data_IF_286204427529
#
_entry.id   IF_286204427529
#
_cell.length_a   1.000
_cell.length_b   1.000
_cell.length_c   1.000
_cell.angle_alpha   90.00
_cell.angle_beta   90.00
_cell.angle_gamma   90.00
#
_symmetry.space_group_name_H-M   'P 1'
#
loop_
_entity.id
_entity.type
_entity.pdbx_description
1 polymer ?
#
# COMPACT_ATOMS: atom_id res chain seq x y z
N UNK A 1 7.77 0.80 -14.31
CA UNK A 1 7.79 2.00 -13.91
C UNK A 1 8.56 2.92 -13.80
N UNK A 2 8.36 4.00 -14.71
CA UNK A 2 9.77 5.08 -14.07
C UNK A 2 9.43 5.99 -13.05
N UNK A 3 10.82 5.53 -11.91
CA UNK A 3 10.27 6.23 -10.88
C UNK A 3 10.96 8.04 -11.30
N UNK A 4 10.79 9.43 -10.73
CA UNK A 4 11.01 10.33 -11.48
C UNK A 4 11.58 11.01 -9.87
N UNK A 5 12.97 10.64 -9.63
CA UNK A 5 13.41 11.25 -8.85
C UNK A 5 13.79 12.93 -9.28
N UNK A 6 13.31 13.63 -8.22
CA UNK A 6 13.70 15.12 -8.28
C UNK A 6 14.91 15.43 -7.99
N UNK A 7 16.08 15.42 -8.53
CA UNK A 7 17.03 15.44 -8.27
C UNK A 7 17.55 17.08 -7.88
N UNK A 8 17.82 17.46 -6.72
CA UNK A 8 18.21 19.10 -6.57
C UNK A 8 19.43 19.71 -6.72
N UNK A 9 19.33 20.38 -7.29
CA UNK A 9 20.83 20.78 -8.11
C UNK A 9 21.74 21.82 -6.55
N UNK A 10 22.55 21.61 -6.33
CA UNK A 10 23.14 22.38 -4.95
C UNK A 10 23.13 24.20 -5.40
N UNK A 11 23.26 24.05 -6.52
CA UNK A 11 23.15 25.81 -6.63
C UNK A 11 22.34 25.95 -7.99
N UNK A 12 21.70 27.02 -8.30
CA UNK A 12 21.03 27.71 -9.27
C UNK A 12 22.00 28.17 -10.30
N UNK A 13 22.09 27.89 -11.38
CA UNK A 13 23.34 28.56 -12.21
C UNK A 13 22.65 29.71 -12.85
N UNK A 14 21.72 30.19 -12.19
CA UNK A 14 20.78 31.93 -12.42
C UNK A 14 20.84 32.57 -11.13
N UNK A 15 22.11 32.06 -10.16
CA UNK A 15 22.58 32.83 -9.05
C UNK A 15 24.16 32.92 -9.16
N UNK A 16 24.99 34.02 -9.49
CA UNK A 16 25.77 34.65 -9.37
C UNK A 16 26.61 33.88 -8.10
N UNK A 17 27.47 32.69 -8.23
CA UNK A 17 27.94 32.15 -6.73
C UNK A 17 28.74 33.51 -6.19
N UNK A 18 29.15 34.67 -6.76
CA UNK A 18 30.15 35.71 -6.06
C UNK A 18 29.53 36.63 -5.68
N UNK A 19 28.46 37.14 -6.13
CA UNK A 19 27.45 38.36 -5.53
C UNK A 19 25.82 37.78 -5.17
N UNK A 20 25.17 36.80 -5.04
CA UNK A 20 24.38 35.85 -4.89
C UNK A 20 22.87 36.68 -5.14
N UNK A 21 23.23 37.53 -6.45
CA UNK A 21 22.53 37.77 -7.18
C UNK A 21 21.69 37.56 -8.40
N UNK A 22 20.36 37.38 -8.37
CA UNK A 22 19.76 36.69 -9.64
C UNK A 22 20.07 37.28 -10.88
N UNK A 23 20.53 36.77 -11.76
CA UNK A 23 20.26 37.25 -13.65
C UNK A 23 19.55 36.64 -14.00
N UNK A 24 18.43 37.49 -14.13
CA UNK A 24 17.65 37.08 -15.28
C UNK A 24 17.04 35.21 -14.53
N UNK A 25 16.33 35.18 -13.63
CA UNK A 25 15.48 34.18 -13.54
C UNK A 25 14.11 33.88 -14.24
N UNK A 26 14.51 33.84 -15.30
CA UNK A 26 12.74 33.19 -16.22
C UNK A 26 12.60 31.64 -16.01
N UNK A 27 12.19 31.30 -14.99
CA UNK A 27 11.23 29.76 -15.07
C UNK A 27 12.19 28.92 -15.47
N UNK A 28 13.02 28.21 -14.65
CA UNK A 28 13.96 27.44 -14.86
C UNK A 28 13.23 25.74 -14.79
N UNK A 29 13.52 25.85 -16.58
CA UNK A 29 13.23 24.24 -16.61
C UNK A 29 14.31 23.77 -16.22
N UNK A 30 14.59 22.37 -15.92
CA UNK A 30 15.04 21.28 -15.79
C UNK A 30 15.71 21.32 -16.71
N UNK A 31 16.86 21.78 -17.28
CA UNK A 31 17.53 22.03 -18.35
C UNK A 31 17.65 20.09 -18.97
N UNK A 32 18.07 19.34 -18.15
CA UNK A 32 18.45 17.66 -17.96
C UNK A 32 17.28 17.11 -17.45
N UNK A 33 17.14 15.66 -18.48
CA UNK A 33 16.36 14.70 -18.28
C UNK A 33 17.29 13.39 -17.61
N UNK A 34 17.20 13.09 -17.00
CA UNK A 34 18.25 11.77 -16.65
C UNK A 34 17.01 10.58 -17.06
N UNK A 35 16.90 10.04 -18.01
CA UNK A 35 16.69 8.45 -17.84
C UNK A 35 17.39 7.44 -17.60
N UNK A 36 17.36 6.94 -16.63
CA UNK A 36 18.25 5.38 -16.22
C UNK A 36 17.12 4.56 -16.89
N UNK A 37 17.70 3.67 -17.65
CA UNK A 37 17.55 2.26 -18.31
C UNK A 37 18.32 1.13 -17.99
N UNK A 38 17.60 0.38 -17.31
CA UNK A 38 17.50 -1.13 -16.84
C UNK A 38 17.80 -2.05 -18.48
N UNK A 39 18.88 -2.53 -18.65
CA UNK A 39 19.25 -3.30 -20.24
C UNK A 39 19.32 -4.21 -19.10
N UNK A 40 18.68 -5.28 -19.59
CA UNK A 40 18.72 -6.90 -19.59
C UNK A 40 20.12 -7.39 -20.67
N UNK A 41 20.30 -8.42 -20.46
CA UNK A 41 20.89 -10.03 -20.85
C UNK A 41 19.87 -10.51 -21.64
N UNK A 42 19.91 -11.02 -22.42
CA UNK A 42 18.81 -11.98 -23.28
C UNK A 42 18.78 -13.32 -22.10
N UNK A 43 19.77 -13.82 -21.06
CA UNK A 43 19.80 -14.70 -20.27
C UNK A 43 19.03 -13.87 -19.22
N UNK A 44 19.20 -12.78 -18.54
CA UNK A 44 18.74 -11.65 -17.44
C UNK A 44 17.18 -11.84 -18.28
N UNK A 45 16.60 -11.51 -19.13
CA UNK A 45 15.64 -11.37 -19.15
C UNK A 45 14.42 -12.70 -19.31
N UNK A 46 15.43 -14.27 -19.56
CA UNK A 46 14.93 -15.63 -19.71
C UNK A 46 14.53 -15.51 -18.27
N UNK A 47 15.55 -15.88 -17.56
CA UNK A 47 15.51 -16.03 -15.84
C UNK A 47 14.37 -14.99 -15.13
N UNK A 48 14.13 -14.27 -15.52
CA UNK A 48 12.95 -13.52 -14.77
C UNK A 48 11.47 -13.91 -15.25
N UNK A 49 11.64 -14.21 -17.25
CA UNK A 49 10.39 -14.34 -17.52
C UNK A 49 10.03 -15.94 -16.84
N UNK A 50 11.22 -16.78 -16.59
CA UNK A 50 11.03 -18.33 -15.96
C UNK A 50 10.82 -18.18 -14.30
N UNK A 51 11.52 -16.75 -13.58
CA UNK A 51 10.62 -16.78 -11.81
C UNK A 51 9.38 -16.32 -12.25
N UNK A 52 8.94 -15.40 -12.97
CA UNK A 52 7.43 -14.98 -12.64
C UNK A 52 6.63 -16.33 -13.29
N UNK A 53 6.82 -17.18 -14.61
CA UNK A 53 6.36 -18.31 -14.21
C UNK A 53 6.62 -19.61 -12.99
N UNK A 54 6.98 -19.41 -12.08
CA UNK A 54 7.08 -20.20 -10.99
C UNK A 54 6.46 -19.40 -10.23
N UNK A 55 6.28 -18.05 -9.81
CA UNK A 55 5.00 -17.17 -9.38
C UNK A 55 3.84 -17.39 -9.12
N UNK A 56 3.88 -17.39 -10.69
CA UNK A 56 2.31 -17.82 -11.46
C UNK A 56 1.52 -19.43 -10.90
N UNK A 57 2.52 -19.85 -11.20
CA UNK A 57 2.01 -21.64 -10.98
C UNK A 57 1.87 -21.40 -8.88
N UNK A 58 3.18 -21.04 -8.48
CA UNK A 58 2.53 -21.17 -7.25
C UNK A 58 1.08 -20.25 -6.69
N UNK A 59 0.82 -19.53 -7.36
CA UNK A 59 -0.44 -18.61 -6.81
C UNK A 59 -1.65 -19.53 -7.26
N UNK A 60 -1.21 -19.94 -8.22
CA UNK A 60 -2.51 -21.04 -8.81
C UNK A 60 -2.95 -22.25 -7.64
N UNK A 61 -1.87 -22.79 -7.13
CA UNK A 61 -1.64 -23.72 -6.40
C UNK A 61 -2.55 -23.48 -4.63
N UNK A 62 -1.30 -21.86 -4.51
CA UNK A 62 -2.03 -21.59 -2.92
C UNK A 62 -3.57 -21.20 -3.17
N UNK A 63 -4.13 -20.70 -4.56
CA UNK A 63 -5.61 -20.27 -4.91
C UNK A 63 -6.58 -21.32 -4.93
N UNK A 64 -5.67 -22.83 -5.15
CA UNK A 64 -6.40 -23.97 -5.21
C UNK A 64 -6.93 -24.91 -3.76
N UNK A 65 -5.43 -24.53 -3.10
CA UNK A 65 -5.87 -24.77 -1.73
C UNK A 65 -6.54 -24.26 -0.71
N UNK A 66 -6.58 -23.03 -0.85
CA UNK A 66 -7.16 -22.14 -0.13
C UNK A 66 -8.47 -22.24 -0.21
N UNK A 67 -9.23 -22.37 -1.57
CA UNK A 67 -10.68 -22.32 -1.95
C UNK A 67 -10.95 -24.05 -1.62
N UNK A 68 -10.09 -25.00 -1.33
CA UNK A 68 -10.14 -25.94 -1.32
C UNK A 68 -10.04 -26.39 0.54
N UNK A 69 -9.66 -25.39 1.21
CA UNK A 69 -10.07 -25.37 2.62
C UNK A 69 -11.03 -24.50 2.95
N UNK A 70 -11.54 -23.80 2.11
CA UNK A 70 -13.22 -22.58 2.48
C UNK A 70 -14.12 -23.66 2.15
N UNK A 71 -13.80 -24.35 1.03
CA UNK A 71 -15.04 -24.96 0.77
C UNK A 71 -15.26 -26.23 2.09
N UNK A 72 -14.48 -26.70 2.41
CA UNK A 72 -14.81 -28.05 3.93
C UNK A 72 -15.26 -26.82 4.68
N UNK A 73 -16.47 -27.67 5.55
CA UNK A 73 -17.14 -27.46 6.83
C UNK A 73 -16.22 -26.48 7.60
N UNK A 74 -15.25 -26.71 8.15
CA UNK A 74 -14.31 -26.18 8.64
C UNK A 74 -14.50 -24.59 8.32
N UNK A 75 -13.41 -24.81 7.24
CA UNK A 75 -13.29 -23.40 6.30
C UNK A 75 -14.54 -22.54 6.27
N UNK A 76 -15.83 -22.95 5.89
CA UNK A 76 -17.20 -22.27 5.89
C UNK A 76 -17.23 -21.41 7.34
N UNK A 77 -17.09 -22.17 8.37
CA UNK A 77 -17.14 -22.01 9.70
C UNK A 77 -16.15 -20.59 10.13
N UNK A 78 -15.22 -20.75 9.71
CA UNK A 78 -14.33 -19.81 9.81
C UNK A 78 -14.16 -18.48 9.45
N UNK A 79 -14.72 -18.35 7.74
CA UNK A 79 -14.97 -17.66 6.86
C UNK A 79 -16.40 -16.64 6.93
N UNK A 80 -17.04 -17.44 7.82
CA UNK A 80 -18.36 -16.64 8.67
C UNK A 80 -18.19 -15.80 9.79
N UNK A 81 -17.23 -16.47 10.48
CA UNK A 81 -17.03 -15.69 12.10
C UNK A 81 -16.09 -14.47 11.27
N UNK A 82 -14.85 -14.87 10.62
CA UNK A 82 -14.20 -13.30 9.66
C UNK A 82 -15.26 -12.33 9.10
N UNK A 83 -15.94 -12.80 8.38
CA UNK A 83 -17.23 -11.73 8.32
C UNK A 83 -18.24 -11.14 8.98
N UNK A 84 -18.32 -12.07 9.87
CA UNK A 84 -18.69 -10.88 11.53
C UNK A 84 -18.19 -10.37 12.21
N UNK A 85 -16.52 -10.42 12.22
CA UNK A 85 -15.87 -9.54 12.70
C UNK A 85 -15.59 -8.68 12.33
N UNK A 86 -15.30 -9.03 10.67
CA UNK A 86 -15.04 -7.56 9.95
C UNK A 86 -16.24 -6.48 10.48
N UNK A 87 -17.27 -7.04 10.06
CA UNK A 87 -18.77 -5.80 10.08
C UNK A 87 -18.59 -5.69 11.69
N UNK A 88 -18.11 -5.83 12.56
CA UNK A 88 -17.49 -5.49 14.08
C UNK A 88 -17.04 -4.35 13.66
N UNK A 89 -15.74 -4.52 13.26
CA UNK A 89 -14.52 -3.80 13.40
C UNK A 89 -15.04 -2.43 12.36
N UNK A 90 -16.06 -2.78 11.04
CA UNK A 90 -16.33 -1.67 10.42
C UNK A 90 -16.71 -0.85 11.36
N UNK A 91 -17.49 -1.28 12.26
CA UNK A 91 -18.80 -0.07 13.26
C UNK A 91 -17.82 0.62 13.95
N UNK A 92 -16.88 -0.17 14.49
CA UNK A 92 -15.56 0.84 15.77
C UNK A 92 -14.70 1.50 14.71
N UNK A 93 -14.78 1.23 13.41
CA UNK A 93 -13.70 2.20 12.33
C UNK A 93 -14.47 3.89 12.24
N UNK A 94 -15.95 3.31 11.81
CA UNK A 94 -16.77 4.17 12.10
C UNK A 94 -16.66 5.48 12.43
N UNK A 95 -16.98 4.90 13.86
CA UNK A 95 -17.48 5.61 15.19
C UNK A 95 -15.58 6.65 15.52
N UNK A 96 -14.29 5.65 15.50
CA UNK A 96 -13.37 6.53 15.75
C UNK A 96 -13.00 7.42 14.29
N UNK A 97 -13.83 7.04 13.04
CA UNK A 97 -13.28 7.79 11.82
C UNK A 97 -14.23 9.33 12.06
N UNK A 98 -15.38 8.88 12.91
CA UNK A 98 -16.36 10.24 13.37
C UNK A 98 -15.56 10.81 14.38
N UNK A 99 -15.35 10.49 15.33
CA UNK A 99 -14.46 11.56 16.58
C UNK A 99 -13.39 12.34 15.88
N UNK A 100 -12.17 11.23 14.90
CA UNK A 100 -11.24 12.29 14.21
C UNK A 100 -11.91 13.16 13.14
N UNK A 101 -13.09 13.40 12.71
CA UNK A 101 -13.68 14.34 11.61
C UNK A 101 -13.92 15.64 12.84
N UNK A 102 -14.34 15.20 14.19
CA UNK A 102 -14.87 16.28 14.91
C UNK A 102 -13.37 17.04 15.66
N UNK A 103 -12.23 16.06 15.58
CA UNK A 103 -10.93 17.00 16.07
C UNK A 103 -10.35 17.56 14.53
N UNK A 104 -10.36 16.72 13.26
CA UNK A 104 -10.33 18.13 12.42
C UNK A 104 -11.01 19.28 12.10
N UNK A 105 -12.29 18.99 12.64
CA UNK A 105 -13.23 20.40 12.43
C UNK A 105 -12.53 21.27 13.68
N UNK A 106 -12.37 20.95 14.59
CA UNK A 106 -11.31 22.04 15.38
C UNK A 106 -10.14 22.28 15.14
N UNK A 107 -9.41 21.73 14.59
CA UNK A 107 -8.01 22.23 13.85
C UNK A 107 -8.26 22.99 12.59
N UNK A 108 -9.66 22.80 11.81
CA UNK A 108 -9.79 23.80 10.73
C UNK A 108 -10.37 25.02 11.45
N UNK A 109 -11.09 24.70 12.25
CA UNK A 109 -11.53 26.36 13.19
C UNK A 109 -10.35 27.23 13.59
N UNK A 110 -9.63 26.43 14.32
CA UNK A 110 -7.98 27.59 14.73
C UNK A 110 -7.45 27.96 13.71
N UNK A 111 -7.07 26.90 12.65
CA UNK A 111 -6.47 27.19 11.12
C UNK A 111 -6.91 28.59 11.01
N UNK A 112 -8.35 28.49 10.38
CA UNK A 112 -8.96 29.64 9.97
C UNK A 112 -8.26 31.16 10.87
N UNK A 113 -9.46 31.06 12.20
CA UNK A 113 -9.15 31.92 13.08
C UNK A 113 -7.22 32.42 12.75
N UNK A 114 -6.54 31.66 13.14
CA UNK A 114 -5.05 31.93 13.10
C UNK A 114 -4.57 32.79 11.54
N UNK A 115 -5.08 32.21 10.72
CA UNK A 115 -5.48 33.19 9.44
C UNK A 115 -5.61 34.67 8.95
N UNK A 116 -6.87 34.34 9.56
CA UNK A 116 -7.55 35.72 9.72
C UNK A 116 -6.52 36.73 10.59
N UNK A 117 -6.12 36.34 11.50
CA UNK A 117 -5.55 36.80 12.11
C UNK A 117 -3.71 37.72 11.23
N UNK A 118 -3.34 36.51 10.71
CA UNK A 118 -2.36 36.79 10.21
C UNK A 118 -2.57 37.98 8.58
N UNK A 119 -3.59 37.82 8.17
CA UNK A 119 -4.15 38.61 6.98
C UNK A 119 -4.81 39.94 7.75
N UNK A 120 -5.26 39.87 9.06
CA UNK A 120 -5.44 41.25 9.34
C UNK A 120 -3.91 41.79 10.06
N UNK A 121 -3.30 41.10 10.38
CA UNK A 121 -1.40 41.92 10.74
C UNK A 121 -0.91 42.38 9.06
N UNK A 122 -1.13 41.42 8.16
CA UNK A 122 -0.58 42.09 6.62
C UNK A 122 -1.75 43.52 6.31
N UNK A 123 -2.96 43.76 6.70
CA UNK A 123 -3.64 44.52 6.50
C UNK A 123 -3.73 45.94 7.22
N UNK A 124 -2.82 45.51 8.43
CA UNK A 124 -2.79 46.65 9.14
C UNK A 124 -0.98 47.29 9.01
N UNK A 125 -0.04 46.19 7.95
CA UNK A 125 1.11 46.65 7.59
C UNK A 125 0.89 47.64 6.51
N UNK A 126 0.40 47.10 5.09
CA UNK A 126 -0.01 47.69 4.43
C UNK A 126 -0.57 48.92 4.38
N UNK A 127 -1.18 49.11 5.82
CA UNK A 127 -2.25 50.71 5.61
C UNK A 127 -0.95 51.39 6.38
N UNK A 128 0.03 51.02 7.00
CA UNK A 128 1.15 51.94 7.50
C UNK A 128 0.83 52.60 8.74
N UNK A 129 0.45 51.19 9.26
CA UNK A 129 0.24 51.18 11.31
C UNK A 129 2.00 51.10 11.94
N UNK A 130 1.49 51.52 13.14
CA UNK A 130 3.13 51.12 13.90
C UNK A 130 3.22 49.90 13.90
N UNK A 131 5.01 49.21 14.12
CA UNK A 131 5.18 48.45 14.34
C UNK A 131 4.84 47.46 15.15
N UNK A 132 4.11 47.82 16.34
CA UNK A 132 3.76 47.33 17.18
C UNK A 132 2.24 46.33 17.01
N UNK A 133 1.73 47.13 16.12
CA UNK A 133 0.13 46.61 15.53
C UNK A 133 0.27 45.38 15.05
N UNK A 134 0.96 45.80 13.75
CA UNK A 134 1.27 44.23 13.01
C UNK A 134 2.39 43.65 13.05
N UNK A 135 3.53 43.70 13.56
CA UNK A 135 4.93 43.32 13.66
C UNK A 135 5.56 42.45 12.24
N UNK A 136 5.50 42.82 11.83
CA UNK A 136 5.98 42.73 10.19
C UNK A 136 7.41 44.00 10.16
N UNK A 137 8.47 43.36 9.76
CA UNK A 137 9.55 44.03 9.15
C UNK A 137 9.34 44.76 7.49
N UNK A 138 9.53 43.72 7.02
CA UNK A 138 9.28 44.20 5.68
C UNK A 138 8.17 43.51 4.92
N UNK A 139 7.94 43.93 3.59
CA UNK A 139 6.71 43.45 2.97
C UNK A 139 7.26 42.29 2.22
N UNK A 140 8.27 41.13 2.54
CA UNK A 140 8.71 40.03 1.93
C UNK A 140 8.15 38.69 3.08
N UNK A 141 7.98 39.43 4.81
CA UNK A 141 7.91 38.32 5.72
C UNK A 141 6.56 38.72 5.77
N UNK A 142 5.51 39.95 5.51
CA UNK A 142 4.36 39.62 5.57
C UNK A 142 3.83 39.21 4.45
N UNK A 143 4.39 38.62 2.94
CA UNK A 143 3.82 37.71 1.81
C UNK A 143 3.92 36.18 2.73
N UNK A 144 5.31 36.08 3.33
CA UNK A 144 5.95 34.61 3.90
C UNK A 144 4.77 33.92 5.07
N UNK A 145 4.40 35.47 6.08
CA UNK A 145 3.59 34.71 6.84
C UNK A 145 2.26 33.96 6.24
N UNK A 146 1.56 34.97 5.46
CA UNK A 146 0.38 34.57 4.87
C UNK A 146 0.72 33.53 3.92
N UNK A 147 1.23 33.80 3.05
CA UNK A 147 1.45 31.84 2.36
C UNK A 147 1.47 31.06 3.53
N UNK A 148 2.15 31.08 4.84
CA UNK A 148 2.47 30.39 5.78
C UNK A 148 0.86 29.75 6.43
N UNK A 149 0.20 30.94 6.74
CA UNK A 149 -1.15 30.42 7.12
C UNK A 149 -1.94 30.18 6.26
N UNK A 150 -1.94 30.24 5.05
CA UNK A 150 -2.59 29.65 3.96
C UNK A 150 -2.31 28.05 3.63
N UNK A 151 -0.89 27.80 3.68
CA UNK A 151 -0.63 26.29 3.57
C UNK A 151 -1.15 25.93 4.60
N UNK A 152 -0.98 26.09 6.03
CA UNK A 152 -1.60 25.36 7.45
C UNK A 152 -3.30 25.34 6.54
N UNK A 153 -4.05 26.37 6.36
CA UNK A 153 -5.36 26.43 6.10
C UNK A 153 -5.84 25.00 5.23
N UNK A 154 -5.21 25.13 4.53
CA UNK A 154 -5.57 24.05 2.77
C UNK A 154 -4.91 22.64 3.47
N UNK A 155 -3.93 22.50 4.52
CA UNK A 155 -3.43 20.78 5.31
C UNK A 155 -4.97 20.72 6.12
N UNK A 156 -4.96 21.76 6.65
CA UNK A 156 -6.59 21.30 7.82
C UNK A 156 -7.44 20.83 6.73
N UNK A 157 -7.92 21.52 5.97
CA UNK A 157 -9.21 21.23 4.83
C UNK A 157 -8.88 19.66 4.52
N UNK A 158 -7.28 19.86 4.02
CA UNK A 158 -7.14 18.10 3.06
C UNK A 158 -7.71 17.31 3.88
N UNK A 159 -7.19 17.25 5.73
CA UNK A 159 -7.18 16.13 6.32
C UNK A 159 -8.74 16.18 6.70
N UNK A 160 -9.63 17.14 6.82
CA UNK A 160 -10.70 16.98 7.17
C UNK A 160 -11.45 16.55 5.87
N UNK A 161 -11.44 16.57 4.62
CA UNK A 161 -11.59 15.81 3.26
C UNK A 161 -11.51 14.80 3.19
N UNK A 162 -9.92 13.90 3.79
CA UNK A 162 -9.65 12.73 3.71
C UNK A 162 -10.38 11.89 4.52
N UNK A 163 -11.03 12.81 6.05
CA UNK A 163 -11.38 11.79 7.00
C UNK A 163 -12.64 11.88 6.35
N UNK A 164 -13.42 12.90 6.17
CA UNK A 164 -14.73 12.88 5.22
C UNK A 164 -15.35 11.32 3.90
N UNK A 165 -14.57 11.59 3.24
CA UNK A 165 -14.18 10.86 2.19
C UNK A 165 -14.28 8.94 2.87
N UNK A 166 -12.83 9.14 3.61
CA UNK A 166 -12.97 7.90 4.51
C UNK A 166 -14.13 7.13 5.07
N UNK A 167 -14.70 8.28 5.75
CA UNK A 167 -16.29 7.89 6.79
C UNK A 167 -17.34 7.66 5.51
N UNK A 168 -17.25 8.14 3.86
CA UNK A 168 -18.46 7.92 3.33
C UNK A 168 -17.92 7.01 2.68
N UNK A 169 -16.32 6.28 2.48
CA UNK A 169 -16.70 5.13 2.17
C UNK A 169 -16.56 3.55 3.25
N UNK A 170 -16.26 3.68 4.26
CA UNK A 170 -16.70 2.79 5.62
C UNK A 170 -18.24 2.36 5.54
N UNK A 171 -18.85 3.69 5.47
CA UNK A 171 -20.51 3.54 5.00
C UNK A 171 -21.02 3.28 4.16
N UNK A 172 -20.21 3.06 2.90
CA UNK A 172 -20.48 2.13 1.86
C UNK A 172 -20.20 0.55 1.52
N UNK A 173 -18.99 0.55 2.59
CA UNK A 173 -18.57 -0.58 2.86
C UNK A 173 -19.27 -1.91 4.07
N UNK A 174 -19.88 -0.70 4.91
CA UNK A 174 -20.94 -0.93 6.21
C UNK A 174 -21.87 -1.92 5.63
N UNK A 175 -22.95 -1.52 4.44
CA UNK A 175 -23.99 -1.88 3.19
C UNK A 175 -23.79 -3.32 2.47
N UNK A 176 -23.06 -3.72 2.39
CA UNK A 176 -21.94 -5.11 1.99
C UNK A 176 -22.86 -6.26 3.06
N UNK A 177 -23.55 -7.04 1.98
CA UNK A 177 -24.24 -7.93 2.32
C UNK A 177 -23.28 -9.34 3.37
N UNK A 178 -23.61 -10.22 4.39
CA UNK A 178 -22.95 -11.26 4.85
C UNK A 178 -22.31 -11.95 3.75
N UNK A 179 -22.72 -12.30 2.42
CA UNK A 179 -21.74 -13.08 1.69
C UNK A 179 -21.08 -12.38 1.05
N UNK A 180 -20.93 -11.11 0.52
CA UNK A 180 -20.05 -10.06 0.03
C UNK A 180 -19.08 -10.40 0.86
N UNK A 181 -19.04 -9.89 2.31
CA UNK A 181 -17.90 -9.47 3.36
C UNK A 181 -17.07 -10.83 3.45
N UNK A 182 -18.16 -12.20 3.21
CA UNK A 182 -16.91 -13.50 3.06
C UNK A 182 -16.22 -13.45 1.96
N UNK A 183 -17.23 -13.40 0.55
CA UNK A 183 -16.26 -13.19 -0.51
C UNK A 183 -15.03 -12.64 -0.54
N UNK A 184 -15.12 -11.08 -0.40
CA UNK A 184 -13.94 -10.35 0.50
C UNK A 184 -13.00 -10.65 0.82
N UNK A 185 -13.33 -11.32 2.32
CA UNK A 185 -12.19 -12.52 2.89
C UNK A 185 -11.72 -13.21 2.68
N UNK A 186 -12.34 -13.76 1.73
CA UNK A 186 -11.44 -15.20 0.67
C UNK A 186 -10.30 -14.69 -0.21
N UNK A 187 -11.07 -13.57 -0.83
CA UNK A 187 -10.03 -13.12 -1.54
C UNK A 187 -8.30 -12.26 -0.92
N UNK A 188 -9.22 -11.90 0.08
CA UNK A 188 -7.85 -11.32 0.71
C UNK A 188 -6.86 -12.88 1.67
N UNK A 189 -7.44 -13.76 1.91
CA UNK A 189 -6.38 -14.84 2.31
C UNK A 189 -6.17 -15.27 1.48
N UNK A 190 -6.34 -15.59 0.26
CA UNK A 190 -5.61 -15.85 -0.85
C UNK A 190 -4.49 -15.08 -1.33
N UNK A 191 -4.72 -13.16 -1.51
CA UNK A 191 -3.52 -12.12 -1.17
C UNK A 191 -2.85 -12.80 -0.68
N UNK A 192 -3.11 -12.64 1.09
CA UNK A 192 -1.86 -13.11 1.86
C UNK A 192 -1.16 -14.47 1.69
N UNK A 193 -1.63 -15.51 1.39
CA UNK A 193 -0.94 -16.45 1.43
C UNK A 193 0.04 -16.75 -0.36
N UNK A 194 -0.77 -16.00 -0.71
CA UNK A 194 0.68 -15.91 -2.26
C UNK A 194 1.21 -14.69 -2.06
N UNK A 195 1.33 -13.85 -1.54
CA UNK A 195 2.18 -12.58 -0.84
C UNK A 195 3.53 -13.76 -0.16
N UNK A 196 3.23 -14.53 0.95
CA UNK A 196 4.04 -15.59 1.87
C UNK A 196 4.80 -16.06 0.93
N UNK A 197 4.05 -16.84 -0.28
CA UNK A 197 4.92 -17.94 -1.26
C UNK A 197 5.57 -16.89 -1.97
N UNK A 198 5.21 -15.87 -3.12
CA UNK A 198 6.24 -15.10 -3.44
C UNK A 198 7.47 -14.75 -2.73
N UNK A 199 7.08 -14.55 -1.14
CA UNK A 199 8.76 -13.85 -0.34
C UNK A 199 9.68 -15.06 -0.22
N UNK A 200 8.97 -16.43 -0.39
CA UNK A 200 10.27 -17.47 0.15
C UNK A 200 10.63 -17.83 -1.43
N UNK A 201 9.61 -17.64 -2.11
CA UNK A 201 9.82 -17.70 -4.00
C UNK A 201 11.38 -17.13 -4.49
N UNK A 202 11.20 -15.35 -3.58
CA UNK A 202 11.82 -14.63 -4.38
C UNK A 202 13.07 -14.86 -3.40
N UNK A 203 13.10 -14.78 -1.93
CA UNK A 203 14.61 -15.35 -1.26
C UNK A 203 14.95 -16.75 -1.74
N UNK A 204 14.45 -18.02 -2.43
CA UNK A 204 15.47 -18.85 -2.82
C UNK A 204 15.76 -18.65 -4.02
N UNK A 205 15.20 -17.62 -5.37
CA UNK A 205 15.77 -17.27 -6.52
C UNK A 205 17.01 -15.78 -6.13
N UNK A 206 16.88 -15.34 -4.96
CA UNK A 206 17.93 -14.06 -4.88
C UNK A 206 19.35 -15.24 -4.43
N UNK A 207 19.23 -16.18 -3.61
CA UNK A 207 20.28 -17.49 -3.06
C UNK A 207 20.25 -17.69 -4.26
N UNK A 208 19.74 -18.41 -5.35
CA UNK A 208 20.56 -19.06 -6.33
C UNK A 208 21.07 -18.22 -7.46
N UNK A 209 20.85 -16.80 -7.53
CA UNK A 209 20.99 -15.80 -8.29
C UNK A 209 22.56 -15.21 -7.66
N UNK A 210 22.50 -15.21 -6.24
CA UNK A 210 23.75 -14.85 -5.46
C UNK A 210 24.91 -16.31 -5.50
N UNK A 211 24.54 -17.52 -5.59
CA UNK A 211 25.73 -18.37 -6.04
C UNK A 211 26.09 -18.28 -7.28
N UNK A 212 25.01 -18.43 -8.56
CA UNK A 212 25.54 -17.93 -9.63
C UNK A 212 26.29 -16.65 -9.61
N UNK A 213 26.34 -15.54 -8.54
CA UNK A 213 26.97 -14.27 -9.43
C UNK A 213 26.63 -14.01 -10.02
N UNK A 214 25.29 -13.89 -10.08
CA UNK A 214 24.01 -13.66 -11.16
C UNK A 214 23.32 -11.65 -10.49
N UNK A 215 23.02 -11.31 -11.30
CA UNK A 215 22.84 -9.92 -11.25
C UNK A 215 21.04 -10.14 -11.35
N UNK A 216 20.33 -9.51 -10.14
CA UNK A 216 19.14 -9.25 -10.60
C UNK A 216 18.56 -7.73 -10.89
N UNK A 217 18.62 -7.35 -11.54
CA UNK A 217 17.91 -5.90 -11.96
C UNK A 217 16.27 -5.61 -11.48
N UNK A 218 15.70 -6.88 -11.44
CA UNK A 218 14.35 -6.61 -11.22
C UNK A 218 13.98 -6.37 -9.93
N UNK A 219 14.61 -6.85 -9.38
CA UNK A 219 14.73 -6.86 -7.78
C UNK A 219 14.51 -5.30 -7.24
N UNK A 220 13.51 -4.27 -7.11
CA UNK A 220 13.26 -3.09 -6.77
C UNK A 220 13.85 -2.02 -8.02
N UNK A 221 14.03 -1.10 -7.65
CA UNK A 221 14.89 -0.38 -8.66
C UNK A 221 16.07 -0.29 -9.07
N UNK A 222 15.83 -0.43 -10.22
CA UNK A 222 17.92 -0.86 -10.76
C UNK A 222 18.23 -2.24 -10.09
N UNK A 223 17.66 -3.12 -9.25
CA UNK A 223 18.74 -3.96 -8.31
C UNK A 223 18.78 -4.17 -7.09
N UNK A 224 18.34 -2.67 -6.65
CA UNK A 224 19.10 -2.18 -5.43
C UNK A 224 18.52 -2.88 -4.04
N UNK A 225 17.27 -3.56 -4.43
CA UNK A 225 16.94 -4.37 -3.05
C UNK A 225 17.80 -5.82 -3.61
N UNK A 226 17.83 -6.25 -4.49
CA UNK A 226 18.87 -7.49 -4.31
C UNK A 226 20.28 -7.32 -3.56
N UNK A 227 21.02 -6.30 -4.25
CA UNK A 227 22.24 -5.28 -3.48
C UNK A 227 22.23 -5.03 -2.16
N UNK A 228 21.06 -4.71 -1.77
CA UNK A 228 20.64 -4.58 0.19
C UNK A 228 20.68 -5.91 0.46
N UNK A 229 19.90 -6.98 -0.18
CA UNK A 229 19.71 -8.35 0.43
C UNK A 229 20.76 -8.68 1.01
N UNK A 230 22.26 -8.89 -0.35
CA UNK A 230 23.41 -9.51 -0.37
C UNK A 230 24.04 -8.82 0.89
N UNK A 231 24.30 -7.34 1.52
CA UNK A 231 24.92 -7.04 2.75
C UNK A 231 24.64 -7.65 3.63
N UNK A 232 23.17 -8.43 4.13
CA UNK A 232 22.70 -8.73 5.36
C UNK A 232 22.91 -10.30 4.79
N UNK A 233 23.26 -10.73 3.52
CA UNK A 233 22.62 -12.69 3.50
C UNK A 233 24.42 -13.33 4.05
N UNK A 234 24.25 -14.10 5.06
CA UNK A 234 25.38 -14.82 5.46
C UNK A 234 25.47 -16.17 4.92
N UNK A 235 26.28 -16.30 3.59
CA UNK A 235 26.40 -17.60 2.74
C UNK A 235 26.67 -18.58 3.63
N UNK A 236 27.67 -18.89 4.99
CA UNK A 236 28.13 -19.23 5.52
C UNK A 236 27.70 -20.28 6.39
N UNK A 237 26.05 -19.57 7.13
CA UNK A 237 24.91 -20.48 7.77
C UNK A 237 23.79 -20.50 6.99
N UNK A 238 23.95 -19.83 5.55
CA UNK A 238 22.75 -19.43 4.73
C UNK A 238 21.04 -19.15 5.20
N UNK A 239 21.71 -17.79 5.83
CA UNK A 239 20.89 -17.76 6.99
C UNK A 239 21.17 -16.16 6.73
N UNK A 240 19.91 -14.90 7.18
CA UNK A 240 20.20 -13.60 7.38
C UNK A 240 20.49 -13.37 8.71
N UNK A 241 21.07 -12.23 8.57
CA UNK A 241 21.09 -11.66 9.85
C UNK A 241 20.19 -11.15 10.80
N UNK A 242 19.41 -11.60 12.02
CA UNK A 242 18.57 -11.43 12.39
C UNK A 242 17.53 -10.06 12.98
N UNK A 243 18.79 -9.01 12.91
CA UNK A 243 18.51 -7.67 13.44
C UNK A 243 18.31 -6.66 12.66
N UNK A 244 18.00 -6.69 11.35
CA UNK A 244 18.04 -5.78 10.71
C UNK A 244 16.58 -5.63 9.30
N UNK A 245 16.46 -7.07 9.13
CA UNK A 245 14.99 -6.70 8.11
C UNK A 245 13.94 -6.85 8.72
N UNK A 246 13.59 -6.95 9.79
CA UNK A 246 12.27 -6.88 11.21
C UNK A 246 12.09 -5.55 11.19
N UNK A 247 12.59 -4.40 10.98
CA UNK A 247 12.05 -3.36 11.47
C UNK A 247 11.41 -2.70 10.09
N UNK A 248 11.78 -3.01 9.11
CA UNK A 248 11.41 -2.56 7.64
C UNK A 248 10.12 -3.30 7.04
N UNK A 249 9.95 -4.43 7.85
CA UNK A 249 8.77 -5.34 7.71
C UNK A 249 8.15 -5.78 8.90
N UNK A 250 7.98 -4.56 9.46
CA UNK A 250 7.14 -4.51 10.80
C UNK A 250 5.54 -5.35 10.63
N UNK A 251 4.88 -6.96 10.50
CA UNK A 251 4.69 -7.42 12.04
C UNK A 251 4.39 -8.28 11.71
N UNK A 252 5.26 -9.91 12.45
CA UNK A 252 4.84 -11.08 12.86
C UNK A 252 6.07 -11.95 12.69
N UNK A 253 6.26 -13.19 13.97
CA UNK A 253 7.24 -14.02 14.17
C UNK A 253 6.46 -15.19 13.63
N UNK A 254 6.40 -15.16 12.19
CA UNK A 254 6.32 -16.57 11.41
C UNK A 254 7.48 -17.48 11.02
N UNK A 255 7.91 -17.95 12.59
CA UNK A 255 8.64 -19.13 12.03
C UNK A 255 8.47 -20.28 11.23
N UNK A 256 8.87 -20.77 10.11
CA UNK A 256 9.43 -21.61 9.48
C UNK A 256 8.14 -22.86 9.71
N UNK A 257 6.97 -22.45 8.98
CA UNK A 257 6.34 -23.84 9.20
C UNK A 257 5.68 -23.72 7.70
N UNK A 258 5.91 -23.33 6.63
CA UNK A 258 5.74 -23.26 5.10
C UNK A 258 4.57 -24.50 5.65
N UNK A 259 3.41 -24.10 4.72
CA UNK A 259 2.72 -24.86 4.02
C UNK A 259 2.13 -26.79 4.60
N UNK A 260 2.34 -26.76 5.97
CA UNK A 260 1.85 -27.78 6.43
C UNK A 260 1.20 -27.69 8.14
N UNK A 261 0.77 -26.65 7.82
CA UNK A 261 -0.28 -26.30 9.11
C UNK A 261 -1.63 -26.25 8.29
N UNK A 262 -2.23 -27.68 8.69
CA UNK A 262 -3.68 -28.33 9.05
C UNK A 262 -5.05 -26.86 9.15
N UNK A 263 -4.26 -25.76 9.11
CA UNK A 263 -5.05 -24.66 9.38
C UNK A 263 -4.51 -22.99 8.55
N UNK A 264 -5.57 -22.53 7.83
CA UNK A 264 -5.06 -21.08 7.33
C UNK A 264 -5.12 -20.35 8.92
N UNK A 265 -4.37 -18.91 8.85
CA UNK A 265 -4.82 -17.99 9.76
C UNK A 265 -4.83 -16.94 8.84
N UNK A 266 -5.92 -16.42 9.45
CA UNK A 266 -6.68 -15.16 9.28
C UNK A 266 -6.06 -13.75 9.47
N UNK A 267 -5.47 -13.53 10.33
CA UNK A 267 -4.60 -12.85 11.56
C UNK A 267 -4.26 -11.53 10.26
N UNK A 268 -4.35 -10.40 10.07
CA UNK A 268 -4.04 -9.40 9.33
C UNK A 268 -4.40 -9.24 7.81
N UNK A 269 -5.32 -10.50 7.70
CA UNK A 269 -6.19 -10.09 6.38
C UNK A 269 -7.32 -9.41 6.29
N UNK A 270 -7.17 -8.36 7.10
CA UNK A 270 -7.95 -6.91 7.16
C UNK A 270 -7.30 -5.97 6.74
N UNK A 271 -5.68 -6.19 6.46
CA UNK A 271 -4.74 -5.11 6.25
C UNK A 271 -3.81 -5.27 4.79
N UNK A 272 -4.83 -5.44 3.81
CA UNK A 272 -4.07 -6.14 2.66
C UNK A 272 -3.08 -5.42 2.00
N UNK A 273 -2.67 -4.00 2.21
CA UNK A 273 -1.42 -3.12 2.26
C UNK A 273 -0.52 -3.49 2.33
N UNK A 274 -0.31 -4.50 3.58
CA UNK A 274 0.64 -5.20 4.01
C UNK A 274 1.29 -6.37 2.96
N UNK A 275 0.44 -6.55 2.04
CA UNK A 275 0.66 -8.18 1.17
C UNK A 275 0.27 -7.76 -0.17
N UNK A 276 0.59 -6.43 0.04
CA UNK A 276 0.52 -5.87 -2.12
C UNK A 276 2.09 -6.33 -2.15
N UNK A 277 1.85 -6.94 -3.83
CA UNK A 277 3.09 -7.57 -4.19
C UNK A 277 2.68 -7.08 -5.91
N UNK A 278 3.75 -6.51 -6.49
CA UNK A 278 3.40 -5.82 -8.04
C UNK A 278 2.96 -7.53 -8.94
N UNK A 279 3.60 -8.44 -8.52
CA UNK A 279 3.22 -9.45 -8.89
C UNK A 279 1.94 -10.37 -8.86
N UNK A 280 1.33 -9.97 -7.76
CA UNK A 280 -0.05 -10.57 -7.19
C UNK A 280 -1.08 -9.91 -8.37
N UNK A 281 -0.98 -8.45 -8.42
CA UNK A 281 -2.00 -7.03 -9.32
C UNK A 281 -1.60 -7.96 -10.50
N UNK A 282 -0.08 -8.35 -11.33
CA UNK A 282 -0.38 -8.78 -12.56
C UNK A 282 -0.70 -9.95 -12.84
N UNK A 283 -0.98 -11.00 -11.82
CA UNK A 283 -1.85 -12.23 -11.83
C UNK A 283 -3.17 -12.23 -11.96
N UNK A 284 -3.90 -11.31 -11.11
CA UNK A 284 -5.13 -10.88 -11.17
C UNK A 284 -5.29 -10.20 -12.10
N UNK A 285 -4.99 -8.98 -12.80
CA UNK A 285 -5.46 -8.62 -13.93
C UNK A 285 -4.69 -8.68 -15.01
N UNK A 286 -3.96 -10.00 -15.28
CA UNK A 286 -3.75 -9.97 -16.81
C UNK A 286 -3.89 -11.32 -16.92
N UNK A 287 -3.51 -12.16 -16.01
CA UNK A 287 -3.24 -13.60 -16.54
C UNK A 287 -4.81 -14.17 -16.07
N UNK A 288 -5.27 -14.00 -14.74
CA UNK A 288 -6.58 -14.56 -14.16
C UNK A 288 -7.88 -14.63 -15.12
N UNK A 289 -7.81 -13.09 -15.68
CA UNK A 289 -9.07 -12.69 -16.46
C UNK A 289 -8.95 -13.73 -17.78
N UNK A 290 -7.71 -13.82 -18.24
CA UNK A 290 -7.44 -14.42 -20.16
C UNK A 290 -7.73 -16.16 -19.72
N UNK A 291 -7.46 -16.10 -18.41
CA UNK A 291 -8.10 -18.10 -18.17
C UNK A 291 -9.64 -18.35 -17.82
N UNK A 292 -10.16 -16.97 -18.00
CA UNK A 292 -11.93 -17.30 -17.55
C UNK A 292 -12.56 -16.87 -16.83
N UNK A 293 -11.68 -16.81 -15.39
CA UNK A 293 -11.66 -16.75 -13.91
C UNK A 293 -12.33 -16.00 -13.04
N UNK A 294 -13.47 -15.36 -14.07
CA UNK A 294 -14.77 -14.20 -13.61
C UNK A 294 -15.98 -15.45 -12.81
N UNK A 295 -16.20 -16.57 -13.60
CA UNK A 295 -17.32 -17.00 -13.37
C UNK A 295 -17.52 -17.50 -12.50
N UNK A 296 -16.65 -18.60 -11.28
CA UNK A 296 -16.72 -19.42 -10.57
C UNK A 296 -17.02 -19.11 -9.00
N UNK A 297 -17.02 -17.93 -8.96
CA UNK A 297 -18.14 -17.36 -7.05
C UNK A 297 -19.10 -17.79 -6.66
N UNK A 298 -20.21 -18.65 -7.60
CA UNK A 298 -21.54 -18.64 -7.16
C UNK A 298 -22.52 -19.66 -7.36
N UNK A 299 -21.40 -21.18 -7.33
CA UNK A 299 -21.95 -22.13 -7.91
C UNK A 299 -22.07 -23.52 -6.70
N UNK A 300 -21.69 -22.42 -5.47
CA UNK A 300 -22.53 -23.95 -3.93
C UNK A 300 -23.34 -24.09 -2.90
N UNK A 301 -24.02 -23.59 -3.88
CA UNK A 301 -25.81 -23.30 -3.23
C UNK A 301 -26.76 -24.77 -3.60
N UNK A 302 -26.24 -25.73 -4.21
CA UNK A 302 -27.42 -26.32 -5.36
C UNK A 302 -26.96 -27.83 -4.96
N UNK A 303 -25.89 -28.54 -4.29
CA UNK A 303 -25.92 -29.90 -3.99
C UNK A 303 -26.23 -30.92 -2.64
N UNK A 304 -26.96 -29.72 -1.86
CA UNK A 304 -27.68 -30.46 -0.46
C UNK A 304 -29.36 -30.69 -0.46
N UNK A 305 -30.15 -30.84 -1.60
CA UNK A 305 -31.21 -30.77 -1.53
C UNK A 305 -31.91 -31.92 -2.25
N UNK A 306 -31.09 -33.14 -3.01
CA UNK A 306 -31.81 -34.34 -3.59
C UNK A 306 -31.74 -35.34 -2.39
N UNK A 307 -30.97 -36.08 -1.68
CA UNK A 307 -31.01 -37.08 -0.92
C UNK A 307 -32.23 -36.64 0.46
N UNK A 308 -33.61 -37.11 0.36
CA UNK A 308 -34.58 -36.78 1.23
C UNK A 308 -35.55 -36.96 1.20
N UNK A 309 -36.38 -37.86 0.51
CA UNK A 309 -37.61 -38.46 0.77
C UNK A 309 -38.01 -39.42 0.22
N UNK A 310 -38.20 -40.79 0.15
CA UNK A 310 -39.25 -41.02 1.33
C UNK A 310 -40.18 -42.09 1.03
N UNK A 311 -39.80 -43.22 1.93
CA UNK A 311 -40.12 -44.46 1.77
C UNK A 311 -41.81 -44.89 2.37
N UNK A 312 -42.71 -44.67 0.85
CA UNK A 312 -44.05 -44.73 1.51
C UNK A 312 -44.68 -45.98 0.63
N UNK A 313 -43.82 -47.08 1.86
CA UNK A 313 -44.53 -48.47 1.44
C UNK A 313 -45.61 -48.50 1.60
N UNK A 314 -46.75 -49.72 1.49
CA UNK A 314 -48.16 -50.01 1.56
C UNK A 314 -48.23 -51.12 2.75
N UNK A 315 -49.48 -51.27 3.18
CA UNK A 315 -50.01 -52.13 4.50
C UNK A 315 -50.93 -51.82 4.92
#
# INVERSE_FOLDING_TARGET
VAAVEKFKFPACECIDPETNKWSNHMRCRPKTLIIKKVIYSDEEADRRDQEDGVYIEAFKKVEKKVRSHLAKRRGVKESKLEGKERKARLKVDIENTRAQIEVFRSQLGEAKLAFEEVTKRKADFDAGKPFPFHRLADPDEALELVMAGQRRLEAAEQQLKGAEDRLAALRKRRKMSPEEAVLEAHADLVQKYCHETYLTLLERHRREAFRARARRPWDGPDGEEFELWKEFYDPENDSFAPDYWWELSATDPMKKKMLDTKKFNWEGCDNMRQFASYIYTFYLEVIKPEQGGNAELLSLEDEEKSDGGGVGGRG
#
